data_IF_098513751276
#
_entry.id   IF_098513751276
#
_cell.length_a   1.000
_cell.length_b   1.000
_cell.length_c   1.000
_cell.angle_alpha   90.00
_cell.angle_beta   90.00
_cell.angle_gamma   90.00
#
_symmetry.space_group_name_H-M   'P 1'
#
loop_
_entity.id
_entity.type
_entity.pdbx_description
1 polymer ?
#
# COMPACT_ATOMS: atom_id res chain seq x y z
N UNK A 1 -36.41 -26.92 -44.54
CA UNK A 1 -37.13 -25.64 -43.50
C UNK A 1 -36.68 -25.95 -42.50
N UNK A 2 -35.51 -25.32 -42.24
CA UNK A 2 -34.56 -24.86 -41.11
C UNK A 2 -34.40 -23.43 -41.20
N UNK A 3 -34.90 -21.87 -41.19
CA UNK A 3 -34.99 -21.11 -41.80
C UNK A 3 -35.24 -19.85 -40.98
N UNK A 4 -37.02 -20.26 -40.95
CA UNK A 4 -37.70 -18.77 -39.78
C UNK A 4 -37.92 -18.99 -38.29
N UNK A 5 -37.64 -19.71 -37.80
CA UNK A 5 -37.49 -19.97 -36.57
C UNK A 5 -36.69 -19.29 -35.45
N UNK A 6 -35.26 -18.68 -36.20
CA UNK A 6 -34.15 -18.61 -35.28
C UNK A 6 -34.13 -17.26 -35.48
N UNK A 7 -34.60 -16.78 -36.47
CA UNK A 7 -34.98 -15.44 -36.47
C UNK A 7 -35.70 -14.74 -35.81
N UNK A 8 -37.19 -15.06 -35.72
CA UNK A 8 -38.34 -14.42 -34.83
C UNK A 8 -37.26 -14.41 -33.38
N UNK A 9 -36.88 -15.62 -33.36
CA UNK A 9 -36.22 -15.50 -31.84
C UNK A 9 -34.96 -14.48 -31.37
N UNK A 10 -34.37 -14.47 -32.71
CA UNK A 10 -33.21 -13.33 -31.96
C UNK A 10 -33.74 -12.21 -32.24
N UNK A 11 -34.90 -11.81 -32.73
CA UNK A 11 -35.45 -10.13 -33.28
C UNK A 11 -36.40 -9.77 -31.80
N UNK A 12 -37.15 -10.64 -31.26
CA UNK A 12 -37.57 -10.99 -29.63
C UNK A 12 -36.91 -10.80 -28.68
N UNK A 13 -35.72 -11.19 -28.69
CA UNK A 13 -34.78 -10.98 -27.34
C UNK A 13 -33.91 -9.36 -27.66
N UNK A 14 -34.04 -8.93 -29.10
CA UNK A 14 -33.46 -7.35 -29.03
C UNK A 14 -34.55 -6.26 -28.43
N UNK A 15 -35.55 -6.71 -28.56
CA UNK A 15 -37.03 -5.83 -28.65
C UNK A 15 -37.32 -5.84 -27.12
N UNK A 16 -36.90 -6.62 -26.27
CA UNK A 16 -37.14 -6.99 -25.13
C UNK A 16 -35.87 -5.88 -23.93
N UNK A 17 -34.54 -5.42 -25.40
CA UNK A 17 -33.07 -4.81 -24.46
C UNK A 17 -33.68 -3.44 -24.41
N UNK A 18 -34.34 -3.06 -25.43
CA UNK A 18 -35.04 -1.91 -25.64
C UNK A 18 -36.32 -1.16 -24.37
N UNK A 19 -36.61 -1.89 -23.77
CA UNK A 19 -37.85 -1.68 -22.84
C UNK A 19 -37.65 -0.87 -21.78
N UNK A 20 -36.59 -0.62 -21.48
CA UNK A 20 -35.91 0.36 -20.61
C UNK A 20 -35.05 1.56 -21.20
N UNK A 21 -35.56 2.36 -22.43
CA UNK A 21 -35.37 3.75 -22.82
C UNK A 21 -34.98 5.04 -21.67
N UNK A 22 -34.52 5.78 -21.71
CA UNK A 22 -35.14 6.95 -21.24
C UNK A 22 -36.14 7.47 -21.47
N UNK A 23 -37.42 8.12 -20.56
CA UNK A 23 -38.32 8.14 -20.79
C UNK A 23 -38.45 10.00 -21.12
N UNK A 24 -37.24 11.12 -20.76
CA UNK A 24 -36.83 12.37 -20.55
C UNK A 24 -36.48 12.71 -22.05
N UNK A 25 -36.40 13.84 -22.42
CA UNK A 25 -35.19 14.31 -23.29
C UNK A 25 -34.00 14.63 -22.54
N UNK A 26 -33.26 14.31 -23.25
CA UNK A 26 -31.57 14.47 -23.00
C UNK A 26 -31.17 16.00 -23.11
N UNK A 27 -30.89 17.16 -22.38
CA UNK A 27 -30.09 18.21 -23.11
C UNK A 27 -29.16 18.25 -24.08
N UNK A 28 -29.37 18.59 -24.71
CA UNK A 28 -28.51 19.07 -25.32
C UNK A 28 -27.18 19.80 -25.15
N UNK A 29 -26.26 19.19 -25.20
CA UNK A 29 -24.99 20.20 -24.42
C UNK A 29 -24.16 19.92 -26.44
N UNK A 30 -23.59 21.34 -25.85
CA UNK A 30 -22.37 21.86 -27.07
C UNK A 30 -21.16 20.51 -27.10
N UNK A 31 -20.64 20.14 -28.01
CA UNK A 31 -19.25 19.60 -28.37
C UNK A 31 -18.23 19.94 -27.69
N UNK A 32 -17.96 21.33 -27.85
CA UNK A 32 -17.23 22.13 -27.81
C UNK A 32 -16.75 22.56 -25.95
N UNK A 33 -17.65 23.10 -25.55
CA UNK A 33 -18.28 23.11 -24.27
C UNK A 33 -18.18 21.37 -23.27
N UNK A 34 -18.18 20.62 -23.78
CA UNK A 34 -18.13 19.11 -23.31
C UNK A 34 -16.24 19.19 -23.54
N UNK A 35 -16.03 19.02 -24.45
CA UNK A 35 -14.13 19.44 -24.29
C UNK A 35 -13.68 20.33 -23.49
N UNK A 36 -13.96 21.54 -23.53
CA UNK A 36 -13.21 22.35 -22.61
C UNK A 36 -13.49 21.86 -21.19
N UNK A 37 -14.70 21.55 -20.54
CA UNK A 37 -15.12 20.95 -19.29
C UNK A 37 -14.34 19.56 -19.05
N UNK A 38 -14.11 18.57 -20.04
CA UNK A 38 -13.03 17.67 -20.19
C UNK A 38 -11.48 17.87 -19.35
N UNK A 39 -11.29 18.84 -20.00
CA UNK A 39 -9.90 19.21 -20.31
C UNK A 39 -9.48 19.85 -18.47
N UNK A 40 -11.08 20.60 -18.14
CA UNK A 40 -10.83 21.07 -16.65
C UNK A 40 -10.96 19.43 -15.27
N UNK A 41 -11.64 18.79 -15.88
CA UNK A 41 -12.10 17.40 -15.08
C UNK A 41 -10.42 16.85 -15.24
N UNK A 42 -9.76 16.74 -16.30
CA UNK A 42 -8.29 15.83 -15.95
C UNK A 42 -7.59 17.02 -15.12
N UNK A 43 -7.39 17.94 -15.49
CA UNK A 43 -7.36 18.83 -14.57
C UNK A 43 -7.00 18.36 -13.08
N UNK A 44 -8.58 18.55 -12.72
CA UNK A 44 -8.66 18.27 -11.03
C UNK A 44 -8.79 16.86 -10.91
N UNK A 45 -8.89 15.83 -11.83
CA UNK A 45 -8.66 14.48 -11.25
C UNK A 45 -6.91 13.95 -11.42
N UNK A 46 -5.86 14.89 -11.71
CA UNK A 46 -4.59 15.05 -12.12
C UNK A 46 -4.21 15.64 -10.56
N UNK A 47 -4.59 16.65 -10.16
CA UNK A 47 -4.76 17.04 -8.97
C UNK A 47 -4.72 16.32 -7.38
N UNK A 48 -5.96 15.65 -7.55
CA UNK A 48 -6.35 14.55 -6.90
C UNK A 48 -5.26 13.27 -6.11
N UNK A 49 -4.98 12.95 -7.93
CA UNK A 49 -4.25 12.02 -7.76
C UNK A 49 -2.78 11.94 -7.02
N UNK A 50 -1.96 13.66 -7.64
CA UNK A 50 -1.17 14.11 -6.52
C UNK A 50 -1.14 14.55 -5.62
N UNK A 51 -1.99 14.46 -4.97
CA UNK A 51 -2.14 15.18 -3.47
C UNK A 51 -2.40 13.50 -2.74
N UNK A 52 -3.16 13.01 -3.68
CA UNK A 52 -2.97 11.01 -2.48
C UNK A 52 -1.37 10.87 -2.95
N UNK A 53 -0.99 10.67 -3.77
CA UNK A 53 0.81 10.63 -3.55
C UNK A 53 1.82 10.77 -2.33
N UNK A 54 1.49 12.09 -2.51
CA UNK A 54 1.92 13.23 -1.53
C UNK A 54 1.54 12.66 0.11
N UNK A 55 0.47 12.53 0.05
CA UNK A 55 -0.27 11.95 1.39
C UNK A 55 0.28 10.96 1.46
N UNK A 56 0.34 9.86 0.39
CA UNK A 56 0.75 8.32 0.67
C UNK A 56 2.27 8.20 0.92
N UNK A 57 2.68 9.29 0.35
CA UNK A 57 4.50 9.41 0.35
C UNK A 57 5.01 10.16 2.05
N UNK A 58 3.60 10.76 2.44
CA UNK A 58 4.42 11.82 3.55
C UNK A 58 4.09 10.74 4.97
N UNK A 59 2.91 10.17 4.93
CA UNK A 59 2.64 8.95 5.81
C UNK A 59 3.62 7.43 5.50
N UNK A 60 3.22 7.16 4.59
CA UNK A 60 4.33 5.73 4.68
C UNK A 60 6.24 6.04 5.19
N UNK A 61 6.79 6.99 4.85
CA UNK A 61 8.46 7.57 4.40
C UNK A 61 8.83 6.87 5.82
N UNK A 62 8.13 7.31 7.59
CA UNK A 62 8.49 7.22 8.81
C UNK A 62 8.01 6.10 9.03
N UNK A 63 7.36 5.43 8.54
CA UNK A 63 6.72 3.86 8.73
C UNK A 63 8.36 3.15 8.34
N UNK A 64 8.60 3.29 6.70
CA UNK A 64 9.25 2.65 6.49
C UNK A 64 10.51 2.41 7.22
N UNK A 65 11.16 4.15 7.78
CA UNK A 65 12.36 4.21 7.81
C UNK A 65 12.49 4.35 9.59
N UNK A 66 11.71 4.80 10.22
CA UNK A 66 11.73 4.42 11.76
C UNK A 66 11.72 2.62 12.39
N UNK A 67 10.53 2.70 11.28
CA UNK A 67 10.08 0.87 11.67
C UNK A 67 10.92 -0.33 11.08
N UNK A 68 12.17 0.55 10.89
CA UNK A 68 13.18 -0.69 9.64
C UNK A 68 13.95 -1.63 10.46
N UNK A 69 13.84 -1.43 11.86
CA UNK A 69 14.22 -2.76 12.70
C UNK A 69 13.57 -3.74 12.93
N UNK A 70 12.05 -3.62 12.84
CA UNK A 70 10.91 -4.23 12.84
C UNK A 70 11.19 -5.16 11.13
N UNK A 71 11.88 -4.72 10.21
CA UNK A 71 11.89 -5.26 8.80
C UNK A 71 13.48 -6.45 8.58
N UNK A 72 13.60 -6.77 9.88
CA UNK A 72 14.39 -7.83 9.35
C UNK A 72 16.13 -7.12 8.41
N UNK A 73 16.30 -8.25 8.03
CA UNK A 73 17.25 -7.96 6.69
C UNK A 73 16.68 -7.39 5.33
N UNK A 74 15.53 -7.29 5.20
CA UNK A 74 14.58 -7.02 4.35
C UNK A 74 14.77 -5.42 4.29
N UNK A 75 16.07 -4.79 3.91
CA UNK A 75 16.65 -3.24 3.84
C UNK A 75 16.59 -2.98 2.33
N UNK A 76 16.11 -1.86 2.68
CA UNK A 76 17.15 -0.38 1.00
C UNK A 76 17.02 0.74 1.62
N UNK A 77 17.70 1.42 1.02
CA UNK A 77 18.49 2.76 1.18
C UNK A 77 17.23 3.91 0.77
N UNK A 78 16.31 5.05 1.18
CA UNK A 78 15.71 5.58 0.34
C UNK A 78 16.13 7.39 0.52
N UNK A 79 15.76 8.07 -0.95
CA UNK A 79 15.76 9.62 -0.49
C UNK A 79 14.92 10.33 -0.19
N UNK A 80 13.31 9.86 0.11
CA UNK A 80 12.10 10.43 0.37
C UNK A 80 12.09 11.89 -0.63
N UNK A 81 12.35 11.75 -1.95
CA UNK A 81 11.91 12.56 -2.85
C UNK A 81 11.21 11.67 -4.26
N UNK A 82 10.10 12.34 -4.78
CA UNK A 82 9.13 11.79 -5.38
C UNK A 82 9.86 12.23 -7.12
N UNK A 83 9.86 11.77 -7.79
CA UNK A 83 10.46 12.34 -9.12
C UNK A 83 9.04 12.62 -9.96
N UNK A 84 8.90 13.31 -11.26
CA UNK A 84 8.16 13.23 -12.19
C UNK A 84 8.81 13.85 -13.09
N UNK A 85 8.02 13.67 -14.60
CA UNK A 85 8.36 14.60 -15.59
C UNK A 85 6.64 14.17 -16.49
N UNK A 86 6.16 15.45 -17.44
CA UNK A 86 5.35 15.35 -17.98
C UNK A 86 4.78 14.31 -18.96
N UNK A 87 5.51 13.44 -18.94
CA UNK A 87 4.54 11.91 -19.38
C UNK A 87 4.51 10.43 -18.05
N UNK A 88 4.82 10.64 -16.57
CA UNK A 88 4.63 9.84 -15.66
C UNK A 88 3.38 9.93 -14.75
N UNK A 89 2.52 11.41 -15.03
CA UNK A 89 1.53 11.59 -14.36
C UNK A 89 0.27 10.88 -15.16
N UNK A 90 -0.34 9.81 -14.59
CA UNK A 90 -1.57 9.78 -15.44
C UNK A 90 -1.51 9.15 -16.92
N UNK A 91 -0.48 9.04 -17.42
CA UNK A 91 -0.71 9.20 -19.31
C UNK A 91 -0.60 10.36 -19.56
N UNK A 92 -0.48 9.72 -20.94
CA UNK A 92 -0.84 10.66 -22.31
C UNK A 92 -1.59 12.18 -22.46
N UNK A 93 -3.28 11.75 -21.68
CA UNK A 93 -4.43 12.26 -22.01
C UNK A 93 -3.91 13.46 -20.52
N UNK A 94 -3.24 13.40 -19.69
CA UNK A 94 -2.81 14.67 -18.84
C UNK A 94 -1.74 14.88 -18.81
N UNK A 95 -0.94 14.86 -19.97
CA UNK A 95 0.39 15.41 -20.31
C UNK A 95 0.18 17.08 -20.30
N UNK A 96 -0.83 17.75 -21.01
CA UNK A 96 -1.40 19.00 -21.13
C UNK A 96 -1.80 19.60 -19.94
N UNK A 97 -2.15 18.80 -18.90
CA UNK A 97 -2.48 19.26 -17.20
C UNK A 97 -1.03 19.24 -16.33
N UNK A 98 -0.43 17.94 -16.87
CA UNK A 98 0.84 18.17 -16.36
C UNK A 98 1.65 19.51 -16.20
N UNK A 99 2.06 20.02 -17.43
CA UNK A 99 3.09 20.98 -17.74
C UNK A 99 1.73 22.54 -17.84
N UNK A 100 1.11 22.74 -17.22
CA UNK A 100 -0.48 23.86 -16.92
C UNK A 100 0.03 23.88 -15.08
N UNK A 101 -0.15 22.79 -14.58
CA UNK A 101 -0.98 22.81 -13.09
C UNK A 101 0.76 22.37 -12.34
N UNK A 102 1.68 21.93 -12.89
CA UNK A 102 2.87 21.49 -12.51
C UNK A 102 4.39 22.15 -12.93
N UNK A 103 4.08 22.96 -14.36
CA UNK A 103 5.30 23.27 -15.13
C UNK A 103 6.23 22.15 -15.54
N UNK A 104 5.88 20.75 -15.63
CA UNK A 104 6.65 19.51 -15.71
C UNK A 104 7.20 19.82 -17.56
N UNK A 105 8.29 19.38 -17.76
CA UNK A 105 8.92 19.23 -18.92
C UNK A 105 8.95 18.01 -19.08
N UNK A 106 9.72 17.84 -20.64
CA UNK A 106 10.48 15.99 -21.00
C UNK A 106 11.24 16.04 -19.92
N UNK A 107 11.97 16.80 -18.90
CA UNK A 107 12.98 16.65 -17.88
C UNK A 107 12.55 15.96 -16.42
N UNK A 108 13.25 15.16 -15.76
CA UNK A 108 13.58 14.74 -14.59
C UNK A 108 13.13 15.82 -13.66
N UNK A 109 11.97 16.27 -12.76
CA UNK A 109 11.89 16.87 -11.69
C UNK A 109 11.10 17.05 -10.35
N UNK A 110 11.95 17.12 -9.57
CA UNK A 110 11.16 16.67 -8.04
C UNK A 110 9.62 17.21 -8.05
N UNK A 111 8.85 16.41 -8.21
CA UNK A 111 7.56 16.51 -7.24
C UNK A 111 7.32 17.00 -6.14
N UNK A 112 7.77 15.81 -5.13
CA UNK A 112 7.53 16.11 -3.93
C UNK A 112 8.80 15.58 -3.24
N UNK A 113 9.19 16.29 -1.90
CA UNK A 113 10.16 16.18 -0.76
C UNK A 113 9.73 15.66 0.06
N UNK A 114 9.62 14.79 0.69
CA UNK A 114 8.84 14.43 2.60
C UNK A 114 9.55 15.11 3.18
N UNK A 115 9.04 16.07 3.96
CA UNK A 115 9.82 16.97 4.92
C UNK A 115 10.84 15.80 6.45
N UNK A 116 11.79 16.03 6.42
CA UNK A 116 12.57 15.47 7.00
C UNK A 116 13.23 14.18 6.57
N UNK A 117 13.12 14.18 5.24
CA UNK A 117 13.80 13.07 4.34
C UNK A 117 15.79 13.69 4.25
N UNK A 118 15.97 11.97 3.83
CA UNK A 118 17.35 12.33 3.09
C UNK A 118 17.11 13.48 2.15
N UNK A 119 16.68 13.30 1.41
CA UNK A 119 16.54 14.49 0.18
C UNK A 119 15.96 16.09 0.75
N UNK A 120 15.20 15.60 2.04
CA UNK A 120 15.08 17.16 2.33
C UNK A 120 16.24 17.58 3.21
N UNK A 121 17.10 16.93 3.84
CA UNK A 121 18.63 16.98 5.02
C UNK A 121 19.31 17.50 3.55
N UNK A 122 19.64 17.25 2.66
CA UNK A 122 20.15 17.34 1.78
C UNK A 122 20.19 18.41 0.63
N UNK A 123 18.99 19.47 0.76
CA UNK A 123 18.75 20.78 0.67
C UNK A 123 17.45 20.44 -0.80
N UNK A 124 17.41 19.18 -1.41
CA UNK A 124 16.60 18.92 -2.74
C UNK A 124 15.30 19.67 -2.18
N UNK A 125 14.38 19.91 -3.61
CA UNK A 125 13.58 21.32 -3.15
C UNK A 125 12.21 20.56 -4.40
N UNK A 126 11.03 20.42 -4.11
CA UNK A 126 10.22 20.39 -5.04
C UNK A 126 10.77 21.48 -6.23
N UNK A 127 9.98 21.26 -7.63
CA UNK A 127 10.76 22.07 -8.70
C UNK A 127 12.26 21.84 -9.15
N UNK A 128 13.10 21.54 -8.50
CA UNK A 128 14.60 21.33 -8.48
C UNK A 128 14.42 20.52 -10.04
N UNK A 129 15.19 20.54 -11.30
CA UNK A 129 15.10 19.39 -12.05
C UNK A 129 16.59 18.81 -12.01
N UNK A 130 16.64 17.34 -12.03
CA UNK A 130 17.94 16.56 -11.67
C UNK A 130 18.54 16.78 -13.30
N UNK A 131 20.13 16.60 -13.23
CA UNK A 131 20.30 16.46 -14.47
C UNK A 131 21.76 14.84 -14.67
N UNK A 132 22.24 15.23 -13.39
CA UNK A 132 23.32 13.78 -12.91
C UNK A 132 22.69 13.64 -11.90
N UNK A 133 23.06 12.00 -11.19
CA UNK A 133 23.09 10.64 -10.32
C UNK A 133 24.74 10.80 -10.57
N UNK A 134 25.68 10.77 -9.49
CA UNK A 134 27.20 10.95 -9.57
C UNK A 134 27.73 11.44 -10.99
N UNK A 135 27.70 10.33 -11.53
CA UNK A 135 28.33 10.77 -13.11
C UNK A 135 27.70 10.12 -13.92
N UNK A 136 26.20 9.77 -13.73
CA UNK A 136 25.02 9.42 -14.88
C UNK A 136 24.56 10.43 -15.18
N UNK A 137 23.98 10.72 -16.48
CA UNK A 137 23.35 11.67 -17.48
C UNK A 137 22.71 11.46 -16.85
N UNK A 138 20.73 12.23 -16.75
CA UNK A 138 19.71 11.54 -16.42
C UNK A 138 19.09 12.35 -18.16
N UNK A 139 18.32 10.82 -18.52
CA UNK A 139 17.83 10.98 -19.97
C UNK A 139 16.70 11.96 -20.14
N UNK A 140 15.80 12.26 -21.12
CA UNK A 140 14.39 12.96 -20.98
C UNK A 140 13.44 11.52 -21.74
N UNK A 141 12.58 12.26 -21.11
CA UNK A 141 10.84 11.38 -22.49
C UNK A 141 10.64 10.51 -21.26
N UNK A 142 9.56 9.59 -21.94
CA UNK A 142 8.38 8.96 -20.73
C UNK A 142 9.46 8.06 -19.88
N UNK A 143 10.56 7.46 -19.83
CA UNK A 143 11.54 6.51 -19.18
C UNK A 143 12.41 7.24 -18.27
N UNK A 144 12.28 8.31 -18.75
CA UNK A 144 13.65 8.77 -18.11
C UNK A 144 13.23 8.83 -15.99
N UNK A 145 11.92 9.03 -15.38
CA UNK A 145 11.94 8.47 -14.38
C UNK A 145 12.35 7.49 -13.93
N UNK A 146 11.61 6.21 -14.95
CA UNK A 146 11.92 5.53 -14.11
C UNK A 146 13.70 5.12 -14.04
N UNK A 147 14.29 5.22 -15.51
CA UNK A 147 15.27 5.11 -15.16
C UNK A 147 16.19 5.93 -14.23
N UNK A 148 15.77 7.24 -14.19
CA UNK A 148 16.57 7.70 -12.77
C UNK A 148 16.48 6.88 -11.00
N UNK A 149 15.12 6.80 -11.31
CA UNK A 149 14.51 5.88 -9.51
C UNK A 149 15.87 4.85 -9.62
N UNK A 150 15.68 4.01 -10.69
CA UNK A 150 16.61 2.62 -10.97
C UNK A 150 17.73 3.00 -10.63
N UNK A 151 18.40 3.53 -10.93
CA UNK A 151 19.74 4.70 -10.87
C UNK A 151 19.96 4.91 -9.40
N UNK A 152 19.17 5.71 -8.61
CA UNK A 152 19.09 6.21 -7.51
C UNK A 152 19.35 5.25 -6.66
N UNK A 153 18.14 3.68 -6.56
CA UNK A 153 18.23 2.64 -6.35
C UNK A 153 19.72 1.84 -6.41
N UNK A 154 20.04 2.09 -7.52
CA UNK A 154 21.59 1.03 -7.61
C UNK A 154 22.62 1.79 -6.71
N UNK A 155 22.77 3.24 -6.56
CA UNK A 155 23.46 3.87 -6.45
C UNK A 155 23.12 4.16 -4.66
N UNK A 156 22.36 3.80 -4.13
CA UNK A 156 22.29 4.25 -2.90
C UNK A 156 22.08 2.72 -1.76
N UNK A 157 22.45 1.80 -3.05
CA UNK A 157 22.11 0.36 -2.25
C UNK A 157 23.09 -0.29 -0.96
N UNK A 158 24.27 0.40 -0.64
CA UNK A 158 25.18 0.51 0.01
C UNK A 158 24.83 1.52 1.43
N UNK A 159 24.20 2.31 1.16
CA UNK A 159 23.54 3.56 2.62
C UNK A 159 24.61 4.37 1.76
N UNK A 160 25.62 4.47 1.32
CA UNK A 160 26.56 5.69 1.07
C UNK A 160 25.60 6.73 -0.14
N UNK A 161 26.52 8.37 0.14
CA UNK A 161 26.35 9.30 -0.09
C UNK A 161 26.17 9.44 -1.79
N UNK A 162 24.84 9.76 -2.23
CA UNK A 162 24.74 9.55 -3.82
C UNK A 162 25.08 11.18 -4.31
N UNK A 163 25.75 12.06 -5.23
CA UNK A 163 25.73 13.17 -5.52
C UNK A 163 24.92 12.95 -6.47
N UNK A 164 24.00 13.95 -6.10
CA UNK A 164 22.98 14.87 -7.03
C UNK A 164 22.59 16.12 -7.89
N UNK A 165 22.87 16.14 -8.87
CA UNK A 165 23.34 17.42 -9.81
C UNK A 165 22.08 17.99 -9.98
N UNK A 166 21.68 19.53 -10.06
CA UNK A 166 20.44 19.70 -9.98
C UNK A 166 20.38 21.43 -10.44
N UNK A 167 19.17 21.36 -11.23
CA UNK A 167 19.17 22.67 -11.79
C UNK A 167 18.03 23.23 -10.83
N UNK A 168 18.30 24.68 -10.55
CA UNK A 168 17.48 25.26 -9.26
C UNK A 168 17.19 26.77 -10.05
N UNK A 169 16.06 27.63 -10.05
CA UNK A 169 16.05 28.57 -10.65
C UNK A 169 16.62 29.32 -11.44
N UNK A 170 17.34 28.80 -13.12
CA UNK A 170 18.29 28.29 -14.19
C UNK A 170 19.92 28.38 -13.45
N UNK A 171 20.38 28.18 -11.72
CA UNK A 171 21.42 27.76 -11.32
C UNK A 171 21.83 26.11 -11.24
N UNK A 172 22.54 25.56 -11.41
CA UNK A 172 23.38 24.41 -11.07
C UNK A 172 23.37 24.53 -9.61
N UNK A 173 23.30 23.53 -8.95
CA UNK A 173 23.80 23.25 -8.12
C UNK A 173 24.04 21.01 -7.64
N UNK A 174 25.27 21.11 -7.19
CA UNK A 174 25.83 19.67 -6.50
C UNK A 174 24.98 19.40 -4.94
N UNK A 175 24.21 18.23 -5.04
CA UNK A 175 24.29 18.06 -3.54
C UNK A 175 23.83 16.71 -2.83
N UNK A 176 24.91 16.80 -1.94
CA UNK A 176 25.28 15.13 -1.76
C UNK A 176 24.19 14.60 -0.89
N UNK A 177 23.39 13.35 -1.29
CA UNK A 177 22.47 13.21 -0.67
C UNK A 177 23.02 11.69 0.19
N UNK A 178 22.74 11.42 1.66
CA UNK A 178 22.99 10.19 2.41
C UNK A 178 21.50 9.83 2.28
N UNK A 179 21.57 8.81 1.76
CA UNK A 179 20.02 7.82 1.90
C UNK A 179 19.70 7.22 3.45
N UNK A 180 18.32 7.55 3.60
CA UNK A 180 18.02 6.38 4.85
C UNK A 180 17.70 5.30 4.86
N UNK A 181 18.31 4.39 5.84
CA UNK A 181 17.42 3.12 5.92
C UNK A 181 16.31 2.85 6.20
N UNK A 182 16.08 2.01 5.69
CA UNK A 182 14.01 1.71 5.49
C UNK A 182 13.92 0.03 5.00
N UNK A 183 12.86 0.04 5.48
CA UNK A 183 11.94 -1.40 4.92
C UNK A 183 12.23 -1.52 3.53
N UNK A 184 12.44 -2.60 3.10
CA UNK A 184 12.57 -2.90 1.51
C UNK A 184 10.98 -3.17 0.82
N UNK A 185 10.00 -2.70 1.78
CA UNK A 185 8.70 -2.72 0.94
C UNK A 185 8.42 -1.42 0.69
N UNK A 186 8.94 -0.73 -0.58
CA UNK A 186 8.23 0.38 -1.34
C UNK A 186 6.49 0.57 -1.44
N UNK A 187 6.22 1.75 -0.99
CA UNK A 187 4.56 1.97 -0.60
C UNK A 187 4.22 2.51 -1.52
N UNK A 188 2.85 2.08 -2.63
CA UNK A 188 2.40 2.74 -3.58
C UNK A 188 0.88 2.80 -4.02
N UNK A 189 0.52 3.85 -4.72
CA UNK A 189 -0.90 3.76 -4.78
C UNK A 189 -1.03 3.44 -5.87
N UNK A 190 -2.10 2.86 -5.50
CA UNK A 190 -2.67 1.60 -6.66
C UNK A 190 -4.39 2.54 -6.83
N UNK A 191 -5.02 2.06 -8.44
CA UNK A 191 -5.97 2.94 -8.74
C UNK A 191 -6.96 2.63 -8.41
N UNK A 192 -7.52 1.33 -7.84
CA UNK A 192 -8.75 0.80 -7.47
C UNK A 192 -9.66 2.04 -6.70
N UNK A 193 -10.82 1.67 -6.64
CA UNK A 193 -12.11 2.33 -6.28
C UNK A 193 -12.19 1.71 -4.47
N UNK A 194 -11.77 0.40 -4.74
CA UNK A 194 -12.33 -0.23 -3.63
C UNK A 194 -11.46 0.18 -2.30
N UNK A 195 -12.25 -0.06 -0.82
CA UNK A 195 -11.52 0.26 0.66
C UNK A 195 -10.65 -1.21 0.46
N UNK A 196 -9.58 -0.55 -0.16
CA UNK A 196 -8.18 -1.96 -0.09
C UNK A 196 -6.84 -1.50 0.46
N UNK A 197 -6.02 -1.69 1.02
CA UNK A 197 -4.69 -2.36 0.31
C UNK A 197 -3.61 -3.12 1.27
N UNK A 198 -2.75 -3.66 0.56
CA UNK A 198 -2.61 -4.99 0.33
C UNK A 198 -1.34 -5.22 0.52
N UNK A 199 0.19 -6.65 0.84
CA UNK A 199 1.12 -6.33 0.82
C UNK A 199 1.44 -7.99 -0.12
N UNK A 200 2.90 -7.56 -0.89
CA UNK A 200 2.91 -8.72 -1.94
C UNK A 200 3.95 -9.70 -1.77
N UNK A 201 4.36 -9.27 -0.58
CA UNK A 201 6.23 -9.82 -0.05
C UNK A 201 6.85 -8.94 -0.81
N UNK A 202 6.48 -7.96 -1.30
CA UNK A 202 8.09 -7.10 -1.96
C UNK A 202 7.70 -5.19 -1.84
N UNK A 203 5.90 -4.96 -1.77
CA UNK A 203 5.62 -3.73 -1.71
C UNK A 203 4.13 -4.12 -1.27
N UNK A 204 3.94 -2.65 -0.54
CA UNK A 204 2.13 -2.33 -0.20
C UNK A 204 1.82 -1.56 -1.24
N UNK A 205 0.39 -1.97 -1.38
CA UNK A 205 -0.05 -1.54 -2.46
C UNK A 205 -1.95 -0.56 -1.93
N UNK A 206 -1.82 0.60 -1.98
CA UNK A 206 -2.68 1.38 -1.19
C UNK A 206 -4.06 1.81 -2.58
N UNK A 207 -5.25 1.36 -2.57
CA UNK A 207 -6.10 1.72 -3.22
C UNK A 207 -6.47 3.04 -3.11
N UNK A 208 -7.00 3.80 -4.28
CA UNK A 208 -7.53 4.93 -4.21
C UNK A 208 -9.06 4.80 -2.96
N UNK A 209 -9.73 3.63 -2.83
CA UNK A 209 -10.87 3.80 -2.34
C UNK A 209 -10.35 3.85 -1.02
N UNK A 210 -9.41 3.27 -0.42
CA UNK A 210 -8.75 3.50 1.22
C UNK A 210 -8.34 4.51 1.64
N UNK A 211 -7.66 5.63 0.33
CA UNK A 211 -7.15 6.38 0.66
C UNK A 211 -8.54 7.53 1.05
N UNK A 212 -9.37 7.87 0.13
CA UNK A 212 -10.35 8.06 0.88
C UNK A 212 -11.50 8.25 2.07
N UNK A 213 -11.43 6.47 1.87
CA UNK A 213 -11.86 6.01 3.44
C UNK A 213 -11.18 6.45 5.15
N UNK A 214 -10.19 6.19 4.50
CA UNK A 214 -8.88 6.98 5.62
C UNK A 214 -9.20 8.71 5.90
N UNK A 215 -9.60 8.95 6.94
CA UNK A 215 -10.23 10.17 7.05
C UNK A 215 -9.07 11.19 7.67
N UNK A 216 -7.59 10.82 8.17
CA UNK A 216 -6.55 10.60 8.56
C UNK A 216 -5.23 10.50 8.46
N UNK A 217 -4.22 11.24 8.36
CA UNK A 217 -2.71 10.57 8.42
C UNK A 217 -2.57 9.67 9.35
N UNK A 218 -3.33 9.65 10.60
CA UNK A 218 -3.06 8.28 11.15
C UNK A 218 -3.81 7.40 11.06
N UNK A 219 -5.09 7.39 10.33
CA UNK A 219 -5.78 6.55 9.72
C UNK A 219 -5.23 5.53 9.08
N UNK A 220 -4.72 6.51 7.68
CA UNK A 220 -4.04 5.81 6.75
C UNK A 220 -2.28 5.26 7.31
N UNK A 221 -1.91 5.79 8.33
CA UNK A 221 -0.63 4.72 8.42
C UNK A 221 -0.95 3.93 9.18
N UNK A 222 -1.83 3.59 9.97
CA UNK A 222 -2.38 2.29 10.53
C UNK A 222 -2.29 1.46 9.50
N UNK A 223 -3.33 1.64 8.39
CA UNK A 223 -3.13 0.34 7.36
C UNK A 223 -1.58 0.38 6.70
N UNK A 224 -1.40 1.44 6.54
CA UNK A 224 0.25 1.27 5.70
C UNK A 224 0.88 0.27 7.10
N UNK A 225 1.09 0.50 8.36
CA UNK A 225 1.59 -0.20 9.44
C UNK A 225 1.18 -1.61 9.31
N UNK A 226 0.19 -2.14 8.92
CA UNK A 226 -0.22 -3.48 8.97
C UNK A 226 0.04 -3.82 7.65
N UNK A 227 0.13 -3.52 6.83
CA UNK A 227 0.90 -4.12 5.27
C UNK A 227 2.67 -4.68 5.62
N UNK A 228 2.99 -3.30 6.38
CA UNK A 228 4.19 -3.61 6.28
C UNK A 228 4.61 -4.65 7.78
N UNK A 229 3.49 -5.31 8.25
CA UNK A 229 3.87 -6.26 9.27
C UNK A 229 3.70 -7.00 8.42
N UNK A 230 2.86 -7.03 7.17
CA UNK A 230 2.65 -8.29 6.32
C UNK A 230 3.75 -8.77 5.71
N UNK A 231 4.46 -8.04 5.21
CA UNK A 231 5.58 -8.45 4.51
C UNK A 231 6.60 -8.58 5.09
N UNK A 232 7.13 -7.99 6.84
CA UNK A 232 8.24 -8.12 7.17
C UNK A 232 8.21 -9.00 8.54
N UNK A 233 6.64 -9.94 8.51
CA UNK A 233 6.91 -11.18 9.25
C UNK A 233 6.81 -12.02 8.46
N UNK A 234 6.82 -12.36 6.69
CA UNK A 234 6.79 -13.11 5.76
C UNK A 234 5.44 -13.59 5.62
N UNK A 235 4.36 -13.25 5.87
CA UNK A 235 3.05 -13.86 5.94
C UNK A 235 2.56 -14.14 4.36
N UNK A 236 3.40 -13.46 3.40
CA UNK A 236 3.01 -13.48 2.08
C UNK A 236 3.67 -14.79 1.53
N UNK A 237 5.02 -14.79 2.10
CA UNK A 237 5.71 -16.36 1.89
C UNK A 237 5.28 -17.38 2.05
N UNK A 238 4.63 -17.49 3.47
CA UNK A 238 4.22 -18.15 4.28
C UNK A 238 3.15 -19.27 3.96
N UNK A 239 2.19 -17.95 2.76
CA UNK A 239 0.92 -18.11 2.25
C UNK A 239 1.10 -19.25 1.17
N UNK A 240 2.40 -18.80 0.55
CA UNK A 240 2.51 -19.04 -0.43
C UNK A 240 3.00 -20.72 -0.62
N UNK A 241 3.91 -20.09 0.40
CA UNK A 241 4.56 -21.99 0.67
C UNK A 241 3.63 -22.76 0.82
N UNK A 242 2.75 -22.51 1.96
CA UNK A 242 1.19 -23.45 2.75
C UNK A 242 0.56 -23.88 1.50
N UNK A 243 0.07 -23.17 0.57
CA UNK A 243 -0.54 -23.53 -0.73
C UNK A 243 0.18 -24.41 -1.71
N UNK A 244 1.94 -23.94 -2.18
CA UNK A 244 2.24 -24.77 -2.23
C UNK A 244 2.63 -26.33 -2.10
N UNK A 245 2.68 -26.62 -0.77
CA UNK A 245 2.77 -28.12 0.11
C UNK A 245 1.13 -28.40 -0.05
N UNK A 246 0.20 -27.78 -0.17
CA UNK A 246 -1.24 -28.21 -0.45
C UNK A 246 -1.28 -28.79 -1.43
N UNK A 247 -0.90 -28.25 -2.57
CA UNK A 247 -1.03 -28.36 -3.99
C UNK A 247 -0.43 -29.69 -4.41
N UNK A 248 1.17 -29.97 -3.53
CA UNK A 248 1.53 -31.25 -3.95
C UNK A 248 0.83 -32.29 -3.32
N UNK A 249 -0.44 -32.28 -2.31
CA UNK A 249 -1.01 -33.21 -1.91
C UNK A 249 -2.66 -33.36 -2.72
N UNK A 250 -2.55 -32.62 -3.31
CA UNK A 250 -3.74 -32.54 -4.63
C UNK A 250 -3.09 -33.42 -5.69
N UNK A 251 -1.81 -32.61 -6.25
CA UNK A 251 -1.33 -34.00 -7.06
C UNK A 251 -1.05 -35.41 -6.84
N UNK A 252 -0.81 -35.59 -5.60
CA UNK A 252 -0.73 -37.17 -4.44
C UNK A 252 -1.65 -38.26 -4.82
N UNK A 253 -2.93 -37.20 -4.33
CA UNK A 253 -5.01 -37.64 -4.40
C UNK A 253 -4.88 -37.97 -5.63
N UNK A 254 -4.59 -36.69 -6.89
CA UNK A 254 -5.15 -37.18 -8.12
C UNK A 254 -4.35 -38.45 -8.98
N UNK A 255 -3.03 -39.03 -8.24
CA UNK A 255 -1.62 -39.35 -8.85
C UNK A 255 -1.98 -40.96 -8.67
N UNK A 256 -2.17 -40.97 -7.11
CA UNK A 256 -1.89 -42.48 -6.15
C UNK A 256 -3.40 -42.62 -6.03
N UNK A 257 -4.16 -41.69 -5.78
CA UNK A 257 -5.88 -42.20 -5.33
C UNK A 257 -6.96 -42.01 -6.42
N UNK A 258 -6.51 -41.42 -7.52
CA UNK A 258 -7.81 -41.14 -8.67
C UNK A 258 -8.35 -40.22 -8.08
N UNK A 259 -8.07 -39.04 -7.07
CA UNK A 259 -9.47 -38.60 -6.60
C UNK A 259 -9.49 -36.75 -6.74
N UNK A 260 -10.23 -36.60 -7.67
CA UNK A 260 -9.91 -34.73 -8.35
C UNK A 260 -10.03 -33.90 -7.13
N UNK A 261 -9.49 -33.13 -6.66
CA UNK A 261 -9.29 -32.36 -5.14
C UNK A 261 -9.90 -31.15 -6.05
N UNK A 262 -9.57 -30.48 -6.94
CA UNK A 262 -9.45 -29.61 -8.08
C UNK A 262 -8.81 -28.46 -6.83
N UNK A 263 -7.80 -28.19 -6.18
CA UNK A 263 -7.43 -27.49 -5.69
C UNK A 263 -7.44 -27.35 -4.24
N UNK A 264 -8.44 -28.08 -4.15
CA UNK A 264 -8.66 -28.09 -2.13
C UNK A 264 -7.51 -28.09 -1.40
N UNK A 265 -6.78 -28.91 -1.49
CA UNK A 265 -5.62 -28.90 -0.29
C UNK A 265 -4.70 -27.16 -0.32
N UNK A 266 -4.62 -27.02 -1.37
CA UNK A 266 -3.68 -26.24 -1.99
C UNK A 266 -4.32 -24.53 -1.30
N UNK A 267 -5.71 -24.58 -1.36
CA UNK A 267 -6.47 -23.53 -1.26
C UNK A 267 -6.53 -23.67 0.33
N UNK A 268 -6.86 -24.96 1.37
CA UNK A 268 -6.98 -25.19 1.89
C UNK A 268 -5.43 -24.64 2.81
N UNK A 269 -4.28 -25.15 2.32
CA UNK A 269 -2.91 -24.64 2.82
C UNK A 269 -3.13 -23.13 2.57
N UNK A 270 -3.12 -22.28 1.46
CA UNK A 270 -2.93 -20.92 1.51
C UNK A 270 -3.92 -20.21 2.38
N UNK A 271 -5.12 -20.72 2.66
CA UNK A 271 -6.00 -20.36 3.86
C UNK A 271 -5.21 -20.78 4.97
N UNK A 272 -4.68 -21.32 5.68
CA UNK A 272 -4.11 -21.53 6.84
C UNK A 272 -3.66 -20.92 7.43
N UNK A 273 -3.65 -20.65 8.84
CA UNK A 273 -3.14 -19.49 9.92
C UNK A 273 -3.62 -18.05 9.25
N UNK A 274 -4.42 -17.81 8.13
CA UNK A 274 -5.01 -16.20 8.17
C UNK A 274 -5.03 -15.54 8.88
N UNK A 275 -6.33 -15.95 9.77
CA UNK A 275 -6.32 -15.21 11.32
C UNK A 275 -5.44 -14.93 12.06
N UNK A 276 -4.97 -16.02 12.91
CA UNK A 276 -3.07 -15.61 13.56
C UNK A 276 -2.08 -14.39 12.43
N UNK A 277 -2.15 -14.34 10.66
CA UNK A 277 -1.40 -13.56 10.71
C UNK A 277 -1.81 -12.36 10.38
N UNK A 278 -3.37 -11.86 10.59
CA UNK A 278 -4.49 -10.58 10.45
C UNK A 278 -3.72 -10.35 12.48
N UNK A 279 -3.81 -10.85 13.28
CA UNK A 279 -3.56 -10.68 14.72
C UNK A 279 -2.27 -10.07 14.83
N UNK A 280 -1.07 -10.95 14.59
CA UNK A 280 0.23 -10.87 13.91
C UNK A 280 0.30 -9.47 13.43
N UNK A 281 -0.47 -9.30 12.60
CA UNK A 281 0.52 -8.02 11.76
C UNK A 281 -0.43 -6.98 12.53
N UNK A 282 -1.69 -7.38 13.20
CA UNK A 282 -1.80 -5.73 13.93
C UNK A 282 -1.01 -5.66 15.13
N UNK A 283 -0.75 -6.59 15.78
CA UNK A 283 -0.23 -6.33 16.52
C UNK A 283 1.35 -5.87 16.11
N UNK A 284 2.66 -6.19 15.49
CA UNK A 284 3.86 -5.40 14.53
C UNK A 284 3.37 -3.99 14.21
N UNK A 285 2.04 -4.48 13.67
CA UNK A 285 1.62 -2.97 12.85
C UNK A 285 1.62 -1.43 14.38
N UNK A 286 1.00 -1.95 14.91
CA UNK A 286 1.15 -1.13 16.04
C UNK A 286 2.24 -0.63 16.37
N UNK A 287 3.53 -1.85 17.27
CA UNK A 287 4.46 -1.04 16.86
C UNK A 287 5.50 -0.36 16.25
N UNK A 288 5.16 -0.78 14.64
CA UNK A 288 5.80 -0.05 13.92
C UNK A 288 5.24 1.39 13.78
N UNK A 289 3.80 1.46 13.72
CA UNK A 289 3.73 3.07 13.99
C UNK A 289 4.27 3.77 15.16
N UNK A 290 3.85 3.06 16.44
CA UNK A 290 4.46 3.52 17.50
C UNK A 290 5.96 4.11 17.82
N UNK A 291 6.90 3.30 17.10
CA UNK A 291 8.48 3.37 16.74
C UNK A 291 8.42 5.00 15.93
N UNK A 292 7.34 4.55 14.77
CA UNK A 292 7.55 5.76 13.95
C UNK A 292 7.16 7.20 14.59
N UNK A 293 6.51 7.45 15.81
CA UNK A 293 6.12 8.41 16.57
C UNK A 293 4.27 8.80 15.95
N UNK A 294 3.57 7.86 15.38
CA UNK A 294 2.34 8.03 15.36
C UNK A 294 1.49 7.59 16.47
N UNK A 295 0.23 8.08 16.79
CA UNK A 295 -0.67 8.20 17.24
C UNK A 295 -1.62 6.72 17.48
N UNK A 296 -1.52 5.75 18.36
CA UNK A 296 -2.13 4.28 18.30
C UNK A 296 -3.13 4.13 19.21
N UNK A 297 -3.74 4.92 20.16
CA UNK A 297 -4.32 5.22 21.00
C UNK A 297 -6.26 4.97 19.86
N UNK A 298 -6.18 5.43 18.93
CA UNK A 298 -7.85 5.22 18.04
C UNK A 298 -7.86 4.07 17.14
N UNK A 299 -6.46 3.60 17.21
CA UNK A 299 -6.40 2.13 16.22
C UNK A 299 -7.56 1.21 16.25
N UNK A 300 -8.00 0.72 17.34
CA UNK A 300 -9.28 -0.22 17.62
C UNK A 300 -10.81 -0.01 16.77
N UNK A 301 -10.91 1.84 17.18
CA UNK A 301 -11.92 2.39 16.78
C UNK A 301 -12.12 2.40 15.01
N UNK A 302 -10.44 2.98 14.59
CA UNK A 302 -10.67 2.47 12.90
C UNK A 302 -11.24 0.99 12.32
N UNK A 303 -10.45 -0.05 12.86
CA UNK A 303 -11.11 -1.36 12.78
C UNK A 303 -12.38 -1.59 12.47
N UNK A 304 -13.42 -0.84 14.31
CA UNK A 304 -14.32 -1.17 14.12
C UNK A 304 -15.25 -0.01 13.33
N UNK A 305 -14.63 0.56 12.79
CA UNK A 305 -15.14 1.05 11.61
C UNK A 305 -15.11 0.28 10.13
N UNK A 306 -13.75 -0.09 10.18
CA UNK A 306 -13.51 -1.37 8.85
C UNK A 306 -14.73 -2.29 8.99
N UNK A 307 -15.16 -2.70 9.83
CA UNK A 307 -15.88 -3.82 10.30
C UNK A 307 -17.28 -3.80 9.71
N UNK A 308 -18.10 -2.34 9.36
CA UNK A 308 -18.89 -1.85 8.82
C UNK A 308 -18.91 -1.98 7.12
N UNK A 309 -17.73 -2.08 6.61
CA UNK A 309 -17.58 -2.50 4.90
C UNK A 309 -18.42 -4.08 5.10
N UNK A 310 -18.06 -5.11 5.57
CA UNK A 310 -18.50 -6.54 5.95
C UNK A 310 -19.16 -6.99 7.22
N UNK A 311 -20.26 -6.21 7.21
CA UNK A 311 -21.09 -7.20 8.76
C UNK A 311 -21.19 -8.46 9.24
N UNK A 312 -21.19 -9.53 8.12
CA UNK A 312 -21.42 -10.58 7.93
C UNK A 312 -19.88 -11.59 8.85
N UNK A 313 -18.41 -10.78 8.54
CA UNK A 313 -17.65 -10.84 9.04
C UNK A 313 -17.32 -10.58 10.89
N UNK A 314 -18.57 -9.79 11.21
CA UNK A 314 -19.00 -9.99 12.70
C UNK A 314 -19.04 -11.09 13.30
N UNK A 315 -20.01 -12.33 12.57
CA UNK A 315 -20.40 -13.16 12.90
C UNK A 315 -19.76 -14.70 12.58
N UNK A 316 -19.64 -14.48 11.52
CA UNK A 316 -18.40 -15.51 10.61
C UNK A 316 -16.49 -14.86 10.07
N UNK A 317 -15.61 -15.64 10.99
CA UNK A 317 -14.07 -14.55 10.58
C UNK A 317 -13.99 -15.40 9.50
N UNK A 318 -14.55 -15.92 8.12
CA UNK A 318 -13.51 -16.60 7.30
C UNK A 318 -14.03 -16.18 6.06
N UNK A 319 -14.70 -15.04 6.09
CA UNK A 319 -15.52 -14.33 4.56
C UNK A 319 -14.75 -13.50 3.84
N UNK A 320 -14.20 -12.24 4.68
CA UNK A 320 -13.74 -11.20 3.84
C UNK A 320 -11.72 -11.57 4.14
N UNK A 321 -11.14 -10.73 3.21
CA UNK A 321 -9.97 -10.78 2.88
C UNK A 321 -9.00 -10.21 4.62
N UNK A 322 -9.28 -9.31 5.05
CA UNK A 322 -8.89 -8.99 6.60
C UNK A 322 -10.04 -8.76 7.11
N UNK A 323 -11.38 -9.90 8.00
CA UNK A 323 -11.75 -9.34 8.63
C UNK A 323 -11.82 -8.77 9.98
N UNK A 324 -12.24 -7.68 10.10
CA UNK A 324 -12.12 -7.04 11.38
C UNK A 324 -13.03 -7.74 12.10
N UNK A 325 -12.49 -8.59 13.59
CA UNK A 325 -12.97 -9.50 14.64
C UNK A 325 -13.57 -8.91 15.38
N UNK A 326 -13.96 -8.85 16.32
CA UNK A 326 -14.41 -8.22 17.96
C UNK A 326 -12.87 -9.16 18.53
N UNK A 327 -12.53 -10.19 18.43
CA UNK A 327 -11.11 -10.48 19.30
C UNK A 327 -10.11 -9.62 18.37
N UNK A 328 -10.16 -9.79 17.27
CA UNK A 328 -8.57 -8.18 16.84
C UNK A 328 -8.72 -7.13 17.53
N UNK A 329 -10.16 -6.10 17.36
CA UNK A 329 -10.55 -5.38 18.24
C UNK A 329 -10.00 -5.39 19.67
N UNK A 330 -10.06 -6.24 20.49
CA UNK A 330 -10.04 -6.62 22.25
C UNK A 330 -8.41 -6.05 21.86
N UNK A 331 -7.76 -7.28 21.15
CA UNK A 331 -6.16 -7.41 21.21
C UNK A 331 -5.52 -6.25 20.58
N UNK A 332 -6.38 -5.48 19.87
CA UNK A 332 -5.26 -3.84 19.53
C UNK A 332 -5.66 -2.90 20.73
N UNK A 333 -6.99 -3.39 21.42
CA UNK A 333 -6.81 -2.27 22.65
C UNK A 333 -5.37 -3.30 23.66
N UNK A 334 -5.65 -4.48 24.05
CA UNK A 334 -4.16 -4.62 25.03
C UNK A 334 -3.08 -4.42 24.25
N UNK A 335 -2.94 -4.57 22.74
CA UNK A 335 -1.64 -3.91 22.82
C UNK A 335 -1.16 -2.30 22.84
N UNK A 336 -2.56 -1.58 22.96
CA UNK A 336 -2.09 -0.19 22.69
C UNK A 336 -1.66 0.02 24.03
N UNK A 337 -2.54 -0.93 25.26
CA UNK A 337 -1.57 -0.62 26.23
C UNK A 337 -0.92 -1.19 27.06
N UNK A 338 0.01 -2.52 26.38
CA UNK A 338 1.11 -2.72 26.27
C UNK A 338 2.40 -1.93 25.91
N UNK A 339 2.28 -1.19 24.57
CA UNK A 339 2.89 0.07 24.39
C UNK A 339 3.12 0.54 24.91
N UNK A 340 1.96 1.42 25.63
CA UNK A 340 2.02 2.33 26.63
C UNK A 340 2.63 1.72 27.67
N UNK A 341 2.32 1.25 28.20
CA UNK A 341 3.46 0.40 29.49
C UNK A 341 5.14 0.43 29.08
N UNK A 342 5.64 0.48 28.44
CA UNK A 342 6.60 -0.09 27.66
C UNK A 342 7.00 1.43 27.27
N UNK A 343 6.20 2.50 27.09
CA UNK A 343 6.67 4.06 26.47
C UNK A 343 7.18 4.19 28.11
N UNK A 344 6.16 4.55 29.21
CA UNK A 344 6.38 5.04 30.37
C UNK A 344 7.19 4.53 30.92
N UNK A 345 7.66 2.91 31.13
CA UNK A 345 9.14 2.64 31.55
C UNK A 345 10.54 3.04 30.66
N UNK A 346 10.20 3.70 29.76
CA UNK A 346 11.77 3.86 28.88
C UNK A 346 12.13 2.25 28.14
N UNK A 347 11.11 1.43 28.41
CA UNK A 347 11.72 0.45 27.69
C UNK A 347 11.93 0.12 25.99
N UNK A 348 12.87 0.16 25.24
CA UNK A 348 12.19 -0.23 23.42
C UNK A 348 11.02 -0.93 23.24
N UNK A 349 10.47 -0.36 22.30
CA UNK A 349 9.09 -0.82 21.25
C UNK A 349 9.54 -1.76 20.72
N UNK A 350 9.69 -2.96 21.49
CA UNK A 350 9.78 -4.29 20.26
C UNK A 350 8.95 -5.33 21.14
N UNK A 351 7.56 -5.46 19.42
CA UNK A 351 6.74 -6.29 19.79
C UNK A 351 7.61 -7.97 20.84
N UNK A 352 6.58 -8.62 21.23
CA UNK A 352 6.37 -9.65 22.11
C UNK A 352 7.04 -10.73 21.08
N UNK A 353 7.50 -11.79 21.05
CA UNK A 353 7.93 -12.76 20.20
C UNK A 353 8.05 -14.11 20.76
N UNK A 354 6.91 -15.05 20.76
CA UNK A 354 6.65 -16.25 20.94
C UNK A 354 7.86 -17.04 21.40
N UNK A 355 8.98 -17.15 20.34
CA UNK A 355 10.29 -17.64 20.41
C UNK A 355 11.28 -16.69 20.37
N UNK A 356 11.40 -15.48 21.52
CA UNK A 356 12.66 -14.55 21.55
C UNK A 356 13.26 -15.54 22.87
N UNK A 357 14.88 -15.00 22.72
CA UNK A 357 15.51 -15.90 23.80
C UNK A 357 14.53 -14.72 25.14
N UNK A 358 14.14 -15.12 26.00
CA UNK A 358 13.88 -14.99 27.17
C UNK A 358 14.87 -13.38 27.33
N UNK A 359 14.25 -12.35 27.07
CA UNK A 359 14.34 -10.85 27.36
C UNK A 359 13.53 -10.39 28.38
N UNK A 360 13.34 -10.71 29.62
CA UNK A 360 12.55 -11.18 30.76
C UNK A 360 11.78 -10.88 30.67
N UNK A 361 11.28 -12.14 30.55
CA UNK A 361 9.37 -12.66 31.63
C UNK A 361 8.88 -11.46 32.19
N UNK A 362 7.77 -10.40 31.11
CA UNK A 362 6.99 -9.30 31.50
C UNK A 362 6.00 -10.13 32.28
N UNK A 363 6.38 -10.05 33.81
CA UNK A 363 4.89 -10.36 34.67
C UNK A 363 3.54 -9.62 34.61
N UNK A 364 3.13 -9.62 33.73
CA UNK A 364 1.59 -9.29 33.00
C UNK A 364 1.04 -10.30 32.68
N UNK A 365 0.63 -11.48 33.07
CA UNK A 365 -0.43 -12.57 32.80
C UNK A 365 -0.59 -13.24 34.67
N UNK A 366 -1.58 -12.60 35.01
CA UNK A 366 -1.71 -13.61 35.69
C UNK A 366 -1.91 -14.86 36.19
N UNK A 367 -1.79 -16.17 36.42
CA UNK A 367 -1.80 -17.66 36.05
C UNK A 367 -3.34 -17.46 35.61
N UNK A 368 -3.90 -18.10 35.03
CA UNK A 368 -5.43 -18.89 34.32
C UNK A 368 -5.32 -19.62 35.97
N UNK A 369 -6.64 -19.51 36.59
CA UNK A 369 -6.70 -20.66 37.79
C UNK A 369 -7.55 -21.96 36.72
N UNK A 370 -6.94 -23.11 36.99
CA UNK A 370 -6.84 -24.19 36.49
C UNK A 370 -8.64 -24.30 36.98
N UNK A 371 -9.53 -24.66 36.69
CA UNK A 371 -10.69 -25.37 37.25
C UNK A 371 -10.39 -26.59 36.83
N UNK A 372 -10.00 -27.31 37.91
CA UNK A 372 -10.45 -28.50 37.82
C UNK A 372 -11.91 -28.96 38.67
N UNK A 373 -12.63 -29.42 37.63
CA UNK A 373 -13.97 -30.01 37.86
C UNK A 373 -14.40 -31.43 38.32
N UNK A 374 -14.72 -31.96 39.20
CA UNK A 374 -15.16 -32.95 40.20
C UNK A 374 -14.25 -34.44 39.78
#
# INVERSE_FOLDING_TARGET
MYGARELITGVVVCALLAACAPTTQRVRVDSGAAQVEAQKQRQVALQAFVEDQMRLMRVSYPLLTKGADLCGDDIRFTTGMALANQATLLGEDFRESAQKAYQLSDQVQVMYVVPGSAADKAGIRTGDTLRYIDEWAIPTGADAVRQSLDQLQVRTQTGKPVRVDIIRKERGQSLLITPDRACAYPVVLGGGDEVNAYADGKQVIVQRGMMRFAQSDTELALVVSHEIAHNSMGHMRAKMTNYALGSILDIAAQVLLKVPTQGLFGNLGGNAHSQGFEAEADYVGLYIMAQSGGNIENAPQFWRRMATLSPNAIKSSHMASHPATPERFLALEETVKEIRAKQRAGKPLIPNLKNAPDLAADQFIPPEKSQASP
#
